data_IF_808244861314
#
_entry.id   IF_808244861314
#
_cell.length_a   1.000
_cell.length_b   1.000
_cell.length_c   1.000
_cell.angle_alpha   90.00
_cell.angle_beta   90.00
_cell.angle_gamma   90.00
#
_symmetry.space_group_name_H-M   'P 1'
#
loop_
_entity.id
_entity.type
_entity.pdbx_description
1 polymer ?
#
# COMPACT_ATOMS: atom_id res chain seq x y z
N UNK A 1 3.40 -24.00 -8.42
CA UNK A 1 3.21 -22.72 -7.89
C UNK A 1 3.96 -22.12 -9.40
N UNK A 2 2.97 -21.09 -10.14
CA UNK A 2 4.01 -20.27 -10.94
C UNK A 2 4.17 -19.26 -10.40
N UNK A 3 5.57 -19.20 -9.63
CA UNK A 3 6.24 -17.67 -9.33
C UNK A 3 6.01 -17.21 -10.65
N UNK A 4 5.31 -15.81 -10.61
CA UNK A 4 5.45 -14.65 -11.58
C UNK A 4 6.65 -13.59 -11.31
N UNK A 5 7.12 -13.68 -12.05
CA UNK A 5 8.27 -12.97 -11.72
C UNK A 5 8.15 -10.99 -12.13
N UNK A 6 7.12 -11.00 -11.22
CA UNK A 6 6.51 -9.57 -11.49
C UNK A 6 7.80 -8.63 -11.41
N UNK A 7 8.06 -7.32 -11.68
CA UNK A 7 8.96 -6.09 -11.44
C UNK A 7 10.74 -6.47 -12.17
N UNK A 8 10.35 -7.03 -13.07
CA UNK A 8 11.43 -8.05 -13.73
C UNK A 8 11.44 -7.86 -15.11
N UNK A 9 12.30 -8.03 -16.05
CA UNK A 9 12.56 -8.15 -17.88
C UNK A 9 11.32 -9.20 -18.03
N UNK A 10 11.42 -10.23 -17.29
CA UNK A 10 10.61 -11.31 -17.58
C UNK A 10 8.90 -11.48 -17.98
N UNK A 11 8.52 -9.83 -17.66
CA UNK A 11 7.04 -9.29 -17.71
C UNK A 11 7.30 -8.72 -19.16
N UNK A 12 8.61 -8.72 -20.14
CA UNK A 12 8.19 -7.82 -21.12
C UNK A 12 7.17 -8.25 -22.15
N UNK A 13 7.27 -9.84 -22.31
CA UNK A 13 6.25 -10.98 -23.69
C UNK A 13 5.05 -10.57 -23.08
N UNK A 14 4.41 -9.76 -21.41
CA UNK A 14 2.73 -9.91 -21.55
C UNK A 14 2.62 -8.34 -21.71
N UNK A 15 3.68 -7.45 -21.58
CA UNK A 15 3.53 -5.64 -21.48
C UNK A 15 2.65 -5.32 -22.27
N UNK A 16 2.66 -5.68 -23.74
CA UNK A 16 1.73 -5.25 -25.03
C UNK A 16 0.22 -6.02 -24.85
N UNK A 17 -0.28 -6.81 -24.26
CA UNK A 17 -1.62 -7.44 -24.31
C UNK A 17 -1.90 -6.51 -22.65
N UNK A 18 -0.77 -6.93 -21.82
CA UNK A 18 -1.42 -5.47 -20.91
C UNK A 18 -1.74 -4.23 -20.81
N UNK A 19 -1.12 -3.63 -21.55
CA UNK A 19 -1.29 -2.22 -22.51
C UNK A 19 -2.22 -2.22 -23.18
N UNK A 20 -2.94 -3.36 -23.79
CA UNK A 20 -3.95 -2.94 -24.48
C UNK A 20 -5.41 -3.30 -23.38
N UNK A 21 -5.60 -3.71 -22.17
CA UNK A 21 -6.07 -3.99 -21.19
C UNK A 21 -6.29 -2.59 -20.37
N UNK A 22 -5.04 -2.27 -20.03
CA UNK A 22 -4.85 -1.06 -19.64
C UNK A 22 -5.79 0.00 -19.78
N UNK A 23 -5.52 0.53 -21.45
CA UNK A 23 -5.83 1.23 -22.04
C UNK A 23 -7.46 1.33 -22.67
N UNK A 24 -8.02 0.12 -22.04
CA UNK A 24 -9.66 -0.08 -22.22
C UNK A 24 -9.97 1.05 -20.95
N UNK A 25 -9.35 1.17 -19.62
CA UNK A 25 -10.25 1.80 -18.33
C UNK A 25 -10.07 3.26 -18.39
N UNK A 26 -10.66 3.33 -17.93
CA UNK A 26 -11.20 4.86 -17.42
C UNK A 26 -10.41 5.21 -15.99
N UNK A 27 -9.81 6.59 -16.05
CA UNK A 27 -8.67 6.28 -15.00
C UNK A 27 -9.07 7.98 -14.65
N UNK A 28 -9.95 8.25 -13.05
CA UNK A 28 -9.95 9.52 -12.56
C UNK A 28 -9.04 9.68 -11.49
N UNK A 29 -8.91 10.94 -11.08
CA UNK A 29 -8.01 11.77 -10.23
C UNK A 29 -8.08 11.06 -8.55
N UNK A 30 -7.15 10.34 -8.30
CA UNK A 30 -7.65 9.86 -6.78
C UNK A 30 -8.52 10.91 -5.44
N UNK A 31 -9.57 10.44 -4.82
CA UNK A 31 -10.49 11.52 -4.12
C UNK A 31 -9.15 11.02 -2.90
N UNK A 32 -8.84 10.34 -2.83
CA UNK A 32 -8.11 9.72 -1.34
C UNK A 32 -6.38 9.82 -2.15
N UNK A 33 -5.76 10.86 -1.03
CA UNK A 33 -4.09 10.90 -1.49
C UNK A 33 -3.71 9.81 -1.76
N UNK A 34 -2.80 9.14 -2.59
CA UNK A 34 -2.23 8.03 -2.93
C UNK A 34 -0.87 8.31 -3.01
N UNK A 35 0.31 8.10 -2.37
CA UNK A 35 1.76 7.98 -2.77
C UNK A 35 2.06 6.66 -3.73
N UNK A 36 2.60 6.45 -4.89
CA UNK A 36 2.61 5.03 -5.70
C UNK A 36 3.58 4.76 -5.33
N UNK A 37 3.73 3.43 -5.34
CA UNK A 37 4.80 2.63 -5.22
C UNK A 37 5.90 2.33 -6.63
N UNK A 38 5.93 3.27 -7.48
CA UNK A 38 6.42 3.44 -8.65
C UNK A 38 7.72 5.00 -8.18
N UNK A 39 7.06 5.32 -8.07
CA UNK A 39 7.46 6.65 -8.04
C UNK A 39 8.07 7.14 -6.80
N UNK A 40 7.63 6.72 -5.46
CA UNK A 40 7.66 6.84 -4.17
C UNK A 40 7.37 8.02 -3.79
N UNK A 41 6.30 8.83 -4.78
CA UNK A 41 5.66 9.85 -4.26
C UNK A 41 4.39 10.24 -4.69
N UNK A 42 3.91 11.38 -4.03
CA UNK A 42 1.98 11.43 -4.47
C UNK A 42 1.87 11.75 -5.99
N UNK A 43 0.32 10.83 -6.02
CA UNK A 43 0.00 10.42 -7.75
C UNK A 43 -1.29 11.62 -7.44
N UNK A 44 -1.13 12.52 -8.72
CA UNK A 44 -1.88 13.37 -9.39
C UNK A 44 -3.06 12.50 -9.93
N UNK A 45 -3.13 11.66 -10.86
CA UNK A 45 -4.01 11.00 -11.69
C UNK A 45 -2.61 9.46 -11.97
N UNK A 46 -3.61 8.71 -12.23
CA UNK A 46 -3.25 7.44 -12.90
C UNK A 46 -3.82 7.25 -14.45
N UNK A 47 -2.79 6.40 -15.24
CA UNK A 47 -2.97 6.16 -16.64
C UNK A 47 -2.60 4.94 -17.10
N UNK A 48 -3.10 4.24 -18.19
CA UNK A 48 -2.51 3.20 -18.42
C UNK A 48 -0.99 2.62 -18.71
N UNK A 49 -0.07 3.82 -18.94
CA UNK A 49 1.23 3.82 -18.98
C UNK A 49 1.75 3.74 -17.84
N UNK A 50 1.33 4.08 -16.26
CA UNK A 50 1.36 4.18 -15.20
C UNK A 50 1.49 2.67 -14.58
N UNK A 51 0.55 1.63 -14.90
CA UNK A 51 0.00 0.25 -14.92
C UNK A 51 1.26 -0.57 -15.56
N UNK A 52 1.31 -0.56 -16.54
CA UNK A 52 2.37 -1.12 -17.50
C UNK A 52 3.89 -0.83 -17.04
N UNK A 53 3.90 0.19 -16.42
CA UNK A 53 5.39 0.42 -15.55
C UNK A 53 5.61 -0.31 -14.23
N UNK A 54 4.65 0.02 -13.71
CA UNK A 54 4.51 -0.63 -11.94
C UNK A 54 4.25 -2.04 -12.10
N UNK A 55 3.75 -2.78 -13.00
CA UNK A 55 3.98 -4.24 -13.16
C UNK A 55 5.83 -4.42 -13.75
N UNK A 56 5.87 -3.58 -14.18
CA UNK A 56 7.71 -3.79 -14.92
C UNK A 56 8.40 -3.69 -13.90
N UNK A 57 8.66 -2.49 -13.03
CA UNK A 57 9.26 -1.98 -12.88
C UNK A 57 9.36 -2.09 -11.14
N UNK A 58 10.53 -1.62 -10.35
CA UNK A 58 10.42 -2.39 -9.16
C UNK A 58 9.50 -1.34 -8.29
N UNK A 59 9.63 -1.86 -7.10
CA UNK A 59 8.49 -1.27 -6.15
C UNK A 59 9.56 -0.68 -4.99
N UNK A 60 8.90 0.37 -4.84
CA UNK A 60 9.68 1.51 -3.86
C UNK A 60 8.73 1.71 -2.71
N UNK A 61 8.23 0.64 -2.14
CA UNK A 61 7.28 0.53 -0.84
C UNK A 61 7.95 1.91 0.60
N UNK A 62 9.48 1.52 0.72
CA UNK A 62 10.03 2.12 1.71
C UNK A 62 10.39 3.57 1.56
N UNK A 63 10.26 4.05 0.38
CA UNK A 63 10.63 5.44 -0.40
C UNK A 63 8.80 6.21 -0.30
N UNK A 64 8.18 4.93 -0.14
CA UNK A 64 6.86 5.76 -0.05
C UNK A 64 6.06 6.10 1.18
N UNK A 65 6.61 5.13 2.15
CA UNK A 65 6.30 5.21 3.79
C UNK A 65 7.05 5.93 4.06
N UNK A 66 7.95 6.58 3.73
CA UNK A 66 9.27 8.09 4.13
C UNK A 66 8.69 9.44 3.51
N UNK A 67 7.82 9.38 2.44
CA UNK A 67 6.66 10.42 1.83
C UNK A 67 5.53 10.16 3.00
N UNK A 68 5.18 9.38 3.02
CA UNK A 68 4.11 9.56 4.10
C UNK A 68 4.32 9.67 5.54
N UNK A 69 5.38 9.82 6.30
CA UNK A 69 6.16 10.37 7.38
C UNK A 69 6.10 11.63 7.18
N UNK A 70 6.74 12.16 6.11
CA UNK A 70 7.37 13.42 5.71
C UNK A 70 6.03 14.15 5.39
N UNK A 71 5.00 13.64 5.32
CA UNK A 71 3.62 14.61 4.92
C UNK A 71 3.19 14.44 6.70
N UNK A 72 3.07 13.85 7.65
CA UNK A 72 2.68 13.63 8.88
C UNK A 72 1.99 12.63 8.73
N UNK A 73 2.03 11.44 8.02
CA UNK A 73 1.29 10.34 8.35
C UNK A 73 1.89 9.84 9.68
N UNK A 74 1.29 9.83 11.14
CA UNK A 74 1.95 8.81 11.93
C UNK A 74 1.18 7.25 12.15
N UNK A 75 -0.19 7.05 11.57
CA UNK A 75 -0.93 5.76 11.77
C UNK A 75 -1.49 5.11 10.52
N UNK A 76 -0.80 3.67 10.09
CA UNK A 76 -0.85 2.83 8.99
C UNK A 76 -1.57 1.80 9.49
N UNK A 77 -2.61 1.86 8.73
CA UNK A 77 -3.39 0.51 8.34
C UNK A 77 -3.34 -0.34 7.44
N UNK A 78 -2.73 -1.51 7.61
CA UNK A 78 -2.47 -2.45 6.80
C UNK A 78 -4.13 -3.17 6.37
N UNK A 79 -4.48 -3.25 4.95
CA UNK A 79 -5.69 -3.64 4.76
C UNK A 79 -5.44 -4.97 3.91
N UNK A 80 -4.67 -6.37 4.40
CA UNK A 80 -4.46 -7.62 4.28
C UNK A 80 -4.38 -8.63 5.14
N UNK A 81 -4.21 -9.67 4.48
CA UNK A 81 -4.54 -11.14 5.31
C UNK A 81 -4.16 -11.32 6.68
N UNK A 82 -2.83 -10.97 6.48
CA UNK A 82 -1.66 -11.46 7.40
C UNK A 82 -0.42 -10.47 7.90
N UNK A 83 -0.69 -8.84 7.85
CA UNK A 83 -0.15 -7.90 8.26
C UNK A 83 1.48 -7.86 8.00
N UNK A 84 1.84 -8.49 6.97
CA UNK A 84 3.56 -8.56 6.03
C UNK A 84 4.04 -7.12 6.29
N UNK A 85 2.77 -6.45 5.49
CA UNK A 85 3.46 -4.65 5.41
C UNK A 85 3.56 -4.03 6.50
N UNK A 86 2.51 -4.51 7.81
CA UNK A 86 3.26 -3.61 9.29
C UNK A 86 4.54 -3.71 9.36
N UNK A 87 4.90 -5.10 9.67
CA UNK A 87 6.86 -5.45 9.96
C UNK A 87 7.61 -4.22 8.79
N UNK A 88 7.44 -3.98 7.70
CA UNK A 88 7.92 -3.16 6.53
C UNK A 88 7.62 -1.92 6.69
N UNK A 89 6.75 -1.43 7.42
CA UNK A 89 6.63 0.10 7.74
C UNK A 89 7.29 0.28 9.01
N UNK A 90 7.11 -0.63 9.41
CA UNK A 90 8.26 -0.11 10.99
C UNK A 90 9.78 -0.04 10.62
N UNK A 91 10.07 -0.83 9.71
CA UNK A 91 11.59 -0.61 9.10
C UNK A 91 11.69 0.49 8.25
N UNK A 92 10.77 1.44 7.86
CA UNK A 92 10.71 2.53 6.56
C UNK A 92 10.82 4.01 7.57
N UNK A 93 10.01 3.41 8.51
CA UNK A 93 9.81 5.00 9.48
C UNK A 93 10.92 5.20 10.36
N UNK A 94 11.07 6.70 11.01
CA UNK A 94 12.33 7.02 11.68
C UNK A 94 11.76 6.35 13.18
N UNK A 95 12.57 6.18 14.06
CA UNK A 95 12.95 5.39 15.09
C UNK A 95 12.00 6.13 16.29
N UNK A 96 11.99 7.49 16.25
CA UNK A 96 10.81 8.01 16.68
C UNK A 96 9.37 8.38 16.63
N UNK A 97 9.05 7.84 15.06
CA UNK A 97 7.91 7.72 14.71
C UNK A 97 7.27 6.37 14.66
N UNK A 98 8.25 5.50 14.42
CA UNK A 98 7.57 4.02 14.95
C UNK A 98 7.67 4.10 16.58
N UNK A 99 8.32 5.13 17.22
CA UNK A 99 7.76 4.95 19.02
C UNK A 99 6.37 5.45 19.15
N UNK A 100 6.04 6.38 18.51
CA UNK A 100 4.92 7.81 18.42
C UNK A 100 3.54 6.95 17.89
N UNK A 101 3.80 5.95 16.60
CA UNK A 101 2.96 5.67 15.41
C UNK A 101 2.52 4.66 15.85
N UNK A 102 1.44 4.48 15.35
CA UNK A 102 0.54 3.36 15.15
C UNK A 102 0.52 2.21 14.01
N UNK A 103 0.61 1.43 13.98
CA UNK A 103 0.92 0.21 12.55
C UNK A 103 -0.17 -0.93 12.90
N UNK A 104 -0.77 -0.91 12.49
CA UNK A 104 -2.22 -1.93 12.44
C UNK A 104 -2.87 -2.80 11.24
N UNK A 105 -2.24 -3.97 11.46
CA UNK A 105 -2.74 -4.90 10.08
C UNK A 105 -4.19 -5.27 11.08
N UNK A 106 -5.24 -5.59 9.93
CA UNK A 106 -7.04 -5.45 10.09
C UNK A 106 -6.95 -6.56 9.80
N UNK A 107 -6.21 -7.48 9.11
CA UNK A 107 -6.55 -9.31 9.03
C UNK A 107 -5.27 -9.66 9.62
N UNK A 108 -5.75 -11.09 10.08
CA UNK A 108 -3.97 -12.26 10.69
C UNK A 108 -4.75 -13.60 10.46
N UNK A 109 -4.27 -14.36 9.89
CA UNK A 109 -4.94 -15.46 9.30
C UNK A 109 -5.03 -16.84 10.28
N UNK A 110 -4.63 -16.49 11.60
CA UNK A 110 -4.96 -17.18 13.26
C UNK A 110 -6.33 -17.08 13.34
N UNK A 111 -7.09 -15.60 13.02
CA UNK A 111 -8.45 -15.19 13.59
C UNK A 111 -9.33 -14.61 12.44
N UNK A 112 -10.62 -15.12 13.11
CA UNK A 112 -12.02 -14.32 12.53
C UNK A 112 -12.08 -12.92 11.68
N UNK A 113 -12.34 -12.63 10.56
CA UNK A 113 -12.32 -11.54 10.06
C UNK A 113 -13.14 -10.40 11.13
N UNK A 114 -14.12 -10.86 11.41
CA UNK A 114 -14.93 -9.92 11.84
C UNK A 114 -14.47 -9.02 13.15
N UNK A 115 -13.72 -10.14 14.21
CA UNK A 115 -12.70 -10.24 15.36
C UNK A 115 -11.90 -9.62 15.03
N UNK A 116 -11.01 -9.80 13.91
CA UNK A 116 -9.49 -9.11 13.85
C UNK A 116 -10.14 -7.84 13.30
N UNK A 117 -10.93 -7.44 12.13
CA UNK A 117 -11.33 -5.76 11.97
C UNK A 117 -11.95 -4.95 13.09
N UNK A 118 -12.69 -5.50 14.18
CA UNK A 118 -12.98 -4.76 15.28
C UNK A 118 -11.97 -4.69 16.15
N UNK A 119 -11.56 -5.64 16.22
CA UNK A 119 -9.78 -5.58 17.17
C UNK A 119 -8.53 -4.29 16.44
N UNK A 120 -8.79 -4.45 14.77
CA UNK A 120 -7.89 -3.39 14.60
C UNK A 120 -8.77 -1.70 14.52
N UNK A 121 -9.91 -1.76 14.32
CA UNK A 121 -10.85 -0.14 14.76
C UNK A 121 -10.30 0.07 16.59
N UNK A 122 -10.51 -0.78 17.25
CA UNK A 122 -10.54 -0.63 18.59
C UNK A 122 -8.86 -0.14 18.88
N UNK A 123 -7.56 -0.59 18.26
CA UNK A 123 -6.60 -0.20 18.54
C UNK A 123 -6.43 1.06 17.78
N UNK A 124 -6.67 1.18 16.52
CA UNK A 124 -7.03 2.97 16.01
C UNK A 124 -7.81 3.97 16.81
N UNK A 125 -8.89 3.75 17.01
CA UNK A 125 -9.48 3.98 18.40
C UNK A 125 -8.70 4.54 19.46
N UNK A 126 -7.73 3.82 20.55
CA UNK A 126 -7.25 3.69 21.18
C UNK A 126 -5.84 4.53 20.94
N UNK A 127 -5.06 4.60 19.71
CA UNK A 127 -4.34 5.30 19.24
C UNK A 127 -4.83 7.12 19.20
N UNK A 128 -6.37 7.15 19.31
CA UNK A 128 -6.90 8.74 19.14
C UNK A 128 -7.51 8.60 17.74
N UNK A 129 -8.14 7.95 17.08
CA UNK A 129 -8.42 8.11 15.92
C UNK A 129 -10.07 7.98 16.36
N UNK A 130 -10.97 8.73 15.75
CA UNK A 130 -12.39 9.03 15.82
C UNK A 130 -12.82 7.61 15.07
N UNK A 131 -13.72 6.81 15.50
CA UNK A 131 -14.36 5.53 14.84
C UNK A 131 -15.74 5.83 14.78
N UNK A 132 -16.52 6.29 13.89
CA UNK A 132 -18.16 6.08 13.53
C UNK A 132 -18.27 4.53 13.60
N UNK A 133 -18.85 3.99 15.03
CA UNK A 133 -19.51 2.99 15.39
C UNK A 133 -20.89 2.33 14.69
#
# INVERSE_FOLDING_TARGET
YKRQAFHSPLMEPMLEEFRRVAEGLSYAAPRIPVVSNLTGRPVAEFSAEYWVRHVREAVRFADGVRTLEGEGVSRFVELGPDGVLAGMVAQSVSSEAAAAGVVVPALRRDRSEVSAVLQALGRVHVAGQDVDW
#
